data_IF_174824080962
#
_entry.id   IF_174824080962
#
_cell.length_a   1.000
_cell.length_b   1.000
_cell.length_c   1.000
_cell.angle_alpha   90.00
_cell.angle_beta   90.00
_cell.angle_gamma   90.00
#
_symmetry.space_group_name_H-M   'P 1'
#
loop_
_entity.id
_entity.type
_entity.pdbx_description
1 polymer ?
#
# COMPACT_ATOMS: atom_id res chain seq x y z
N UNK A 1 -19.72 -11.35 8.33
CA UNK A 1 -18.64 -10.40 6.96
C UNK A 1 -17.65 -10.39 8.56
N UNK A 2 -16.17 -11.31 8.21
CA UNK A 2 -15.20 -10.85 8.47
C UNK A 2 -13.86 -11.30 7.39
N UNK A 3 -13.93 -10.09 6.28
CA UNK A 3 -13.24 -10.63 5.12
C UNK A 3 -11.93 -11.29 5.32
N UNK A 4 -11.03 -11.35 6.44
CA UNK A 4 -10.22 -12.22 6.62
C UNK A 4 -10.09 -13.50 6.95
N UNK A 5 -11.78 -14.32 7.03
CA UNK A 5 -11.92 -15.68 7.63
C UNK A 5 -11.84 -16.57 7.11
N UNK A 6 -11.33 -17.75 7.23
CA UNK A 6 -10.78 -18.68 6.21
C UNK A 6 -9.30 -18.61 5.53
N UNK A 7 -8.69 -17.74 5.48
CA UNK A 7 -7.58 -16.88 5.19
C UNK A 7 -7.19 -18.55 4.53
N UNK A 8 -6.89 -19.09 5.55
CA UNK A 8 -5.84 -20.34 5.46
C UNK A 8 -6.07 -21.98 4.53
N UNK A 9 -7.46 -21.59 4.50
CA UNK A 9 -8.32 -22.23 3.47
C UNK A 9 -9.20 -21.77 2.11
N UNK A 10 -8.79 -21.96 1.17
CA UNK A 10 -9.61 -21.29 0.00
C UNK A 10 -10.99 -22.24 -0.03
N UNK A 11 -11.63 -23.16 0.30
CA UNK A 11 -12.95 -23.37 0.74
C UNK A 11 -13.90 -23.19 1.72
N UNK A 12 -13.12 -22.41 2.98
CA UNK A 12 -13.43 -21.81 3.79
C UNK A 12 -13.73 -20.01 3.39
N UNK A 13 -12.83 -19.62 3.00
CA UNK A 13 -12.36 -17.94 2.57
C UNK A 13 -13.68 -17.50 2.69
N UNK A 14 -13.84 -16.17 3.00
CA UNK A 14 -14.90 -15.15 3.11
C UNK A 14 -14.37 -14.44 2.02
N UNK A 15 -13.32 -13.59 2.16
CA UNK A 15 -13.11 -12.34 1.75
C UNK A 15 -12.01 -12.77 0.07
N UNK A 16 -11.63 -11.41 -0.39
CA UNK A 16 -11.57 -11.50 -1.55
C UNK A 16 -9.53 -11.73 -1.63
N UNK A 17 -9.14 -12.16 -1.02
CA UNK A 17 -7.71 -12.04 -0.87
C UNK A 17 -7.53 -13.52 -0.54
N UNK A 18 -6.23 -14.31 -1.20
CA UNK A 18 -5.55 -15.28 -0.62
C UNK A 18 -4.00 -15.20 0.20
N UNK A 19 -3.57 -13.64 0.16
CA UNK A 19 -2.61 -13.57 1.17
C UNK A 19 -3.01 -12.00 1.59
N UNK A 20 -2.24 -11.59 2.85
CA UNK A 20 -2.45 -10.40 3.28
C UNK A 20 -1.40 -9.23 3.71
N UNK A 21 -0.87 -8.40 2.77
CA UNK A 21 0.41 -7.57 2.64
C UNK A 21 0.40 -6.96 4.31
N UNK A 22 -0.46 -5.85 4.53
CA UNK A 22 -1.26 -5.07 5.06
C UNK A 22 -2.52 -4.56 5.30
N UNK A 23 -2.00 -4.00 6.33
CA UNK A 23 -3.94 -3.78 6.94
C UNK A 23 -3.79 -2.44 8.17
N UNK A 24 -4.37 -1.46 7.50
CA UNK A 24 -4.55 -0.10 7.78
C UNK A 24 -5.82 0.13 8.86
N UNK A 25 -6.12 0.65 9.79
CA UNK A 25 -7.43 1.05 10.09
C UNK A 25 -7.64 2.45 10.79
N UNK A 26 -8.27 3.27 9.86
CA UNK A 26 -8.01 4.93 9.58
C UNK A 26 -9.50 5.39 10.47
N UNK A 27 -9.32 6.40 10.30
CA UNK A 27 -10.67 7.37 10.55
C UNK A 27 -11.88 6.71 10.19
N UNK A 28 -12.04 6.25 9.21
CA UNK A 28 -13.05 6.23 8.21
C UNK A 28 -13.27 4.94 7.67
N UNK A 29 -12.74 4.51 7.34
CA UNK A 29 -12.33 3.04 6.56
C UNK A 29 -11.42 1.44 7.06
N UNK A 30 -11.36 0.91 6.64
CA UNK A 30 -10.57 -0.36 7.01
C UNK A 30 -9.93 -0.43 5.63
N UNK A 31 -8.67 -0.11 4.81
CA UNK A 31 -7.89 -0.72 4.00
C UNK A 31 -6.92 -1.70 4.59
N UNK A 32 -7.50 -2.74 3.09
CA UNK A 32 -6.60 -4.03 3.14
C UNK A 32 -5.56 -4.31 2.20
N UNK A 33 -4.14 -4.47 1.95
CA UNK A 33 -3.80 -4.80 0.97
C UNK A 33 -3.59 -6.58 0.51
N UNK A 34 -3.04 -7.09 -0.15
CA UNK A 34 -2.48 -8.30 -0.55
C UNK A 34 -2.94 -8.94 -2.20
N UNK A 35 -2.49 -9.97 -1.98
CA UNK A 35 -2.68 -10.93 -3.22
C UNK A 35 -4.15 -11.50 -3.44
N UNK A 36 -5.23 -10.74 -4.24
CA UNK A 36 -5.98 -11.58 -4.39
C UNK A 36 -6.61 -13.21 -4.85
N UNK A 37 -7.61 -14.02 -4.81
CA UNK A 37 -7.64 -15.37 -4.55
C UNK A 37 -7.85 -15.60 -6.33
N UNK A 38 -8.17 -14.57 -6.92
CA UNK A 38 -8.73 -15.03 -8.48
C UNK A 38 -7.48 -14.90 -8.88
N UNK A 39 -7.29 -15.75 -9.88
CA UNK A 39 -5.84 -15.71 -10.45
C UNK A 39 -5.63 -14.58 -11.43
N UNK A 40 -4.35 -14.39 -11.84
CA UNK A 40 -3.96 -13.19 -12.28
C UNK A 40 -4.48 -11.79 -12.50
N UNK A 41 -5.73 -11.04 -11.14
CA UNK A 41 -5.65 -10.23 -10.47
C UNK A 41 -4.69 -9.63 -9.69
N UNK A 42 -3.87 -10.13 -9.28
CA UNK A 42 -2.57 -9.74 -8.47
C UNK A 42 -2.50 -8.69 -7.46
N UNK A 43 -1.78 -8.58 -6.88
CA UNK A 43 -2.28 -7.30 -5.48
C UNK A 43 -3.42 -6.30 -5.74
N UNK A 44 -4.18 -5.89 -4.95
CA UNK A 44 -4.76 -4.92 -4.83
C UNK A 44 -4.77 -4.47 -3.43
N UNK A 45 -5.18 -3.31 -2.92
CA UNK A 45 -5.78 -2.76 -1.93
C UNK A 45 -7.38 -2.39 -1.84
N UNK A 46 -8.26 -2.59 -1.10
CA UNK A 46 -9.51 -3.07 -0.70
C UNK A 46 -9.77 -1.70 0.15
N UNK A 47 -10.46 -1.14 -0.16
CA UNK A 47 -11.20 -0.63 1.39
C UNK A 47 -12.81 -0.52 1.38
N UNK A 48 -12.71 -0.67 3.09
CA UNK A 48 -14.00 -0.88 3.69
C UNK A 48 -14.55 -0.22 4.61
N UNK A 49 -15.79 -0.47 4.60
CA UNK A 49 -16.61 0.55 5.80
C UNK A 49 -16.42 -0.42 7.26
N UNK A 50 -16.55 0.09 8.24
CA UNK A 50 -16.31 -0.51 9.07
C UNK A 50 -17.27 -1.94 9.92
N UNK A 51 -18.86 -2.54 8.96
CA UNK A 51 -19.32 -3.66 8.81
C UNK A 51 -18.60 -4.43 7.80
N UNK A 52 -17.48 -4.08 7.44
CA UNK A 52 -16.73 -5.02 6.41
C UNK A 52 -17.46 -5.08 5.05
N UNK A 53 -18.08 -3.83 4.06
CA UNK A 53 -18.66 -3.60 2.91
C UNK A 53 -17.74 -3.04 1.94
N UNK A 54 -17.24 -3.55 0.92
CA UNK A 54 -16.07 -3.14 0.10
C UNK A 54 -16.86 -1.64 -0.38
N UNK A 55 -16.12 -0.77 -0.22
CA UNK A 55 -16.24 0.59 -1.14
C UNK A 55 -15.60 0.40 -2.63
N UNK A 56 -14.11 0.32 -2.09
CA UNK A 56 -13.23 0.45 -3.58
C UNK A 56 -12.53 -0.44 -3.55
N UNK A 57 -12.13 -0.84 -4.82
CA UNK A 57 -10.63 -1.45 -5.35
C UNK A 57 -10.19 -0.29 -6.07
N UNK A 58 -8.21 -0.20 -5.41
CA UNK A 58 -7.50 0.28 -6.26
C UNK A 58 -6.36 -1.03 -6.44
N UNK A 59 -5.18 -0.09 -7.13
CA UNK A 59 -4.50 -1.28 -8.20
C UNK A 59 -4.76 -1.13 -9.65
N UNK A 60 -4.09 -1.45 -10.36
CA UNK A 60 -4.56 -1.37 -11.16
C UNK A 60 -4.90 -2.57 -12.05
N UNK A 61 -5.72 -3.15 -13.13
CA UNK A 61 -6.14 -4.31 -13.33
C UNK A 61 -5.11 -4.91 -14.84
N UNK A 62 -4.06 -4.40 -15.14
CA UNK A 62 -3.52 -4.99 -15.78
C UNK A 62 -1.53 -5.09 -15.54
N UNK A 63 -0.70 -5.50 -16.76
CA UNK A 63 1.10 -5.23 -16.33
C UNK A 63 1.09 -3.86 -16.47
N UNK A 64 0.41 -3.17 -17.64
CA UNK A 64 0.34 -1.93 -18.04
C UNK A 64 0.13 -0.90 -17.01
N UNK A 65 -0.90 -1.27 -16.06
CA UNK A 65 -1.25 -0.12 -15.33
C UNK A 65 -0.29 0.91 -14.76
N UNK A 66 -0.95 1.96 -14.48
CA UNK A 66 0.40 2.87 -13.81
C UNK A 66 0.16 2.71 -12.31
N UNK A 67 -0.76 2.01 -11.79
CA UNK A 67 -0.85 2.10 -10.96
C UNK A 67 -0.93 0.43 -9.83
N UNK A 68 -0.43 -0.24 -11.06
CA UNK A 68 -0.02 -1.96 -11.14
C UNK A 68 0.89 -1.48 -9.40
N UNK A 69 0.40 -2.80 -8.53
CA UNK A 69 0.81 -3.30 -7.31
C UNK A 69 1.29 -3.89 -7.11
N UNK A 70 2.86 -4.30 -6.31
CA UNK A 70 3.95 -5.24 -6.26
C UNK A 70 3.70 -6.07 -5.14
N UNK A 71 4.03 -5.03 -4.28
CA UNK A 71 3.45 -5.61 -2.46
C UNK A 71 3.41 -4.57 -1.34
N UNK A 72 2.60 -4.38 -0.87
CA UNK A 72 2.36 -3.19 -0.01
C UNK A 72 2.80 -2.98 1.22
N UNK A 73 3.71 -2.81 1.72
CA UNK A 73 4.52 -2.11 3.07
C UNK A 73 3.79 -1.19 4.03
N UNK A 74 2.87 -0.41 3.80
CA UNK A 74 2.10 0.77 4.51
C UNK A 74 1.18 1.58 3.83
N UNK A 75 0.02 1.62 4.31
CA UNK A 75 -1.26 2.62 3.60
C UNK A 75 -1.52 3.74 4.82
N UNK A 76 -2.19 4.95 3.99
CA UNK A 76 -2.44 5.96 4.71
C UNK A 76 -3.75 6.45 3.84
N UNK A 77 -4.75 7.05 4.78
CA UNK A 77 -5.71 7.14 4.31
C UNK A 77 -5.60 9.33 4.81
N UNK A 78 -5.33 9.96 3.63
CA UNK A 78 -4.83 11.55 4.25
C UNK A 78 -6.48 12.05 3.91
N UNK A 79 -6.14 13.37 3.64
CA UNK A 79 -7.68 14.57 3.38
C UNK A 79 -8.00 14.41 1.99
N UNK A 80 -6.76 14.22 1.40
CA UNK A 80 -7.48 14.43 -0.55
C UNK A 80 -7.19 12.67 -0.90
N UNK A 81 -7.42 11.92 -0.37
CA UNK A 81 -6.96 10.57 -1.18
C UNK A 81 -6.79 9.55 0.26
N UNK A 82 -6.02 8.18 -0.46
CA UNK A 82 -5.37 6.90 -0.41
C UNK A 82 -3.76 7.26 -0.87
N UNK A 83 -2.78 6.66 0.27
CA UNK A 83 -1.75 6.42 -0.37
C UNK A 83 -1.12 5.19 -0.17
N UNK A 84 -0.03 4.75 -0.69
CA UNK A 84 0.01 3.24 -0.41
C UNK A 84 2.09 2.76 -0.18
N UNK A 85 2.79 2.50 -0.03
CA UNK A 85 4.18 2.63 -0.03
C UNK A 85 4.21 1.13 -0.60
N UNK A 86 4.68 1.22 -2.02
CA UNK A 86 4.91 -0.35 -2.95
C UNK A 86 6.06 -0.64 -2.46
N UNK A 87 6.52 -1.38 -1.30
CA UNK A 87 7.92 -1.88 -1.21
C UNK A 87 8.50 -2.82 -2.55
N UNK A 88 7.25 -3.74 -3.04
CA UNK A 88 7.90 -3.87 -4.23
C UNK A 88 8.89 -3.27 -5.75
N UNK A 89 7.67 -2.31 -5.84
CA UNK A 89 7.78 -1.33 -7.08
C UNK A 89 8.80 -0.36 -7.03
N UNK A 90 9.20 0.07 -5.15
CA UNK A 90 9.58 1.31 -5.24
C UNK A 90 9.43 2.61 -5.49
N UNK A 91 7.89 2.45 -5.40
CA UNK A 91 6.99 3.67 -5.33
C UNK A 91 6.20 3.90 -4.50
N UNK A 92 5.82 5.19 -4.04
CA UNK A 92 4.87 5.55 -3.36
C UNK A 92 3.55 5.67 -4.59
N UNK A 93 2.43 5.36 -4.23
CA UNK A 93 1.04 5.13 -4.99
C UNK A 93 0.06 6.66 -4.49
N UNK A 94 -0.83 7.24 -5.64
CA UNK A 94 -1.92 8.22 -4.93
C UNK A 94 -3.01 7.86 -5.38
N UNK A 95 -4.08 7.73 -4.78
CA UNK A 95 -5.70 7.74 -5.44
C UNK A 95 -6.11 9.00 -4.84
N UNK A 96 -7.28 9.49 -5.45
CA UNK A 96 -8.20 10.52 -4.96
C UNK A 96 -8.95 9.40 -4.28
N UNK A 97 -9.72 10.32 -3.67
CA UNK A 97 -11.02 9.62 -2.57
C UNK A 97 -12.19 8.70 -3.45
N UNK A 98 -12.22 9.00 -4.50
CA UNK A 98 -13.57 7.57 -5.62
C UNK A 98 -12.28 6.57 -6.01
N UNK A 99 -11.26 6.69 -5.78
CA UNK A 99 -10.52 5.29 -6.30
C UNK A 99 -9.71 5.83 -7.61
N UNK A 100 -10.24 7.13 -8.03
CA UNK A 100 -8.54 7.55 -9.46
C UNK A 100 -7.71 7.83 -9.06
N UNK A 101 -6.29 6.70 -9.78
CA UNK A 101 -5.65 7.01 -9.75
C UNK A 101 -4.99 8.59 -10.13
N UNK A 102 -3.94 9.31 -9.28
CA UNK A 102 -3.68 10.48 -9.09
C UNK A 102 -2.01 10.10 -9.89
N UNK A 103 -1.05 9.12 -9.26
CA UNK A 103 -0.19 9.19 -9.83
C UNK A 103 0.90 7.80 -9.07
N UNK A 104 1.97 8.32 -9.17
CA UNK A 104 3.22 7.23 -8.52
C UNK A 104 4.33 8.17 -8.39
N UNK A 105 4.79 7.94 -7.43
CA UNK A 105 6.34 8.41 -7.57
C UNK A 105 7.71 7.54 -6.65
N UNK A 106 8.65 7.73 -7.55
CA UNK A 106 9.68 6.98 -7.38
C UNK A 106 10.44 6.88 -5.97
N UNK A 107 10.65 6.33 -5.28
CA UNK A 107 11.56 6.63 -4.43
C UNK A 107 12.95 7.24 -4.46
N UNK A 108 13.30 7.02 -5.44
CA UNK A 108 14.81 7.51 -6.18
C UNK A 108 14.38 8.80 -6.08
N UNK A 109 13.44 9.57 -7.04
CA UNK A 109 13.39 10.69 -7.41
C UNK A 109 13.27 11.70 -6.36
N UNK A 110 11.96 11.08 -5.45
CA UNK A 110 12.28 11.60 -4.16
C UNK A 110 12.99 11.65 -2.75
N UNK A 111 13.58 10.92 -3.45
CA UNK A 111 14.37 10.56 -1.69
C UNK A 111 15.78 10.54 -2.11
N UNK A 112 16.23 10.00 -3.24
CA UNK A 112 17.85 10.32 -3.86
C UNK A 112 18.31 8.64 -3.12
N UNK A 113 17.56 7.72 -3.27
CA UNK A 113 17.86 6.87 -2.63
C UNK A 113 17.97 5.68 -4.27
N UNK A 114 18.59 4.66 -4.10
CA UNK A 114 19.23 3.68 -5.11
C UNK A 114 18.19 2.53 -5.61
N UNK A 115 17.60 1.58 -4.32
CA UNK A 115 17.57 0.26 -4.28
C UNK A 115 16.58 -0.02 -3.19
N UNK A 116 16.06 1.51 -1.86
CA UNK A 116 15.49 0.58 -0.70
C UNK A 116 14.77 -0.28 -0.76
N UNK A 117 14.26 -0.79 0.66
CA UNK A 117 12.99 -1.41 1.08
C UNK A 117 12.15 -0.69 1.42
N UNK A 118 10.89 -0.44 1.34
CA UNK A 118 9.98 0.64 1.85
C UNK A 118 9.41 -0.47 3.21
N UNK A 119 9.69 -0.02 4.32
CA UNK A 119 9.19 -1.07 5.57
C UNK A 119 7.99 -0.32 6.06
N UNK A 120 7.30 0.63 6.19
CA UNK A 120 6.72 1.02 6.29
C UNK A 120 6.04 2.50 6.53
N UNK A 121 4.29 2.64 6.20
CA UNK A 121 4.03 4.26 5.87
C UNK A 121 3.17 4.33 7.30
N UNK A 122 2.88 5.88 8.13
CA UNK A 122 2.54 6.18 9.15
C UNK A 122 1.77 7.62 8.66
N UNK A 123 0.61 8.17 8.70
CA UNK A 123 -0.18 9.01 8.63
C UNK A 123 0.46 9.98 10.19
N UNK A 124 0.94 11.43 9.87
CA UNK A 124 0.92 12.33 11.37
C UNK A 124 -0.19 12.90 11.82
N UNK A 125 -0.15 13.58 12.78
CA UNK A 125 -1.17 14.29 12.97
C UNK A 125 -1.50 15.86 12.28
N UNK A 126 -0.60 16.31 11.67
CA UNK A 126 -0.36 17.38 10.56
C UNK A 126 -0.49 17.21 9.14
N UNK A 127 -1.45 15.83 8.81
CA UNK A 127 -1.63 14.91 7.78
C UNK A 127 -0.23 14.62 6.62
N UNK A 128 1.37 15.23 7.64
CA UNK A 128 2.17 14.55 6.45
C UNK A 128 2.11 13.19 6.75
N UNK A 129 2.85 12.36 6.07
CA UNK A 129 3.37 10.56 6.28
C UNK A 129 4.73 10.64 6.95
N UNK A 130 4.94 9.84 7.99
CA UNK A 130 6.30 9.75 7.94
C UNK A 130 6.48 8.17 7.01
N UNK A 131 7.66 7.90 6.51
CA UNK A 131 7.83 6.84 5.82
C UNK A 131 9.55 5.99 6.09
N UNK A 132 9.49 4.76 6.00
CA UNK A 132 10.52 3.95 6.87
C UNK A 132 11.21 3.45 5.93
N UNK A 133 12.48 3.67 5.47
CA UNK A 133 12.97 2.79 4.42
C UNK A 133 14.21 2.25 4.61
N UNK A 134 14.76 0.70 4.35
CA UNK A 134 16.38 0.30 4.34
C UNK A 134 16.88 0.43 3.53
N UNK A 135 18.07 0.68 3.42
CA UNK A 135 18.79 0.48 2.03
C UNK A 135 20.00 -0.07 2.03
N UNK A 136 20.81 -0.93 1.41
CA UNK A 136 22.30 -0.70 1.82
C UNK A 136 22.95 0.00 1.21
N UNK A 137 24.30 0.59 1.63
CA UNK A 137 24.88 1.47 1.16
C UNK A 137 26.03 0.73 0.13
N UNK A 138 26.37 1.85 -0.83
CA UNK A 138 26.94 1.52 -2.25
C UNK A 138 28.42 0.67 -1.56
N UNK A 139 29.16 1.01 -0.53
CA UNK A 139 30.14 0.57 -0.39
C UNK A 139 30.05 -0.93 -0.02
N UNK A 140 28.82 -1.33 0.23
CA UNK A 140 28.58 -2.54 1.48
C UNK A 140 28.43 -2.90 2.52
N UNK A 141 28.84 -2.03 3.59
CA UNK A 141 29.35 -1.50 4.76
C UNK A 141 28.27 -1.50 5.80
N UNK A 142 27.32 -1.20 5.32
CA UNK A 142 25.94 -1.39 6.14
C UNK A 142 24.60 -1.23 5.34
N UNK A 143 23.44 -1.80 6.38
CA UNK A 143 22.15 -1.67 5.90
C UNK A 143 21.90 -0.20 6.84
N UNK A 144 21.31 0.92 6.37
CA UNK A 144 20.59 2.06 7.13
C UNK A 144 19.16 2.11 6.67
N UNK A 145 19.09 1.93 7.68
CA UNK A 145 17.38 2.38 8.25
C UNK A 145 17.04 4.06 8.18
N UNK A 146 16.55 4.79 7.43
CA UNK A 146 15.91 6.40 6.91
C UNK A 146 14.71 6.68 7.46
N UNK A 147 14.04 7.37 7.83
CA UNK A 147 12.81 8.22 8.06
C UNK A 147 12.66 9.37 7.17
N UNK A 148 11.80 9.40 6.16
CA UNK A 148 11.66 10.47 5.68
C UNK A 148 10.42 10.96 6.05
N UNK A 149 10.12 12.97 6.05
CA UNK A 149 8.58 12.76 6.01
C UNK A 149 8.13 13.78 4.51
N UNK A 150 7.23 12.76 4.76
CA UNK A 150 6.05 13.59 3.05
C UNK A 150 5.13 14.73 3.25
N UNK A 151 5.07 15.43 2.25
CA UNK A 151 3.99 16.48 3.20
C UNK A 151 2.96 16.92 1.60
N UNK A 152 1.96 17.33 1.83
CA UNK A 152 1.12 18.17 0.03
C UNK A 152 0.39 17.32 -0.56
N UNK A 153 -0.07 16.35 0.04
CA UNK A 153 -1.46 15.04 -0.39
C UNK A 153 -2.15 14.65 1.04
#
# INVERSE_FOLDING_TARGET
>A
PWILTGLNDDEERKGLFSMIDDVQITNSHIMVAGSMAVEDEGTKIVVYDYDGNQLLKLGGEDISSPDKLGSITGMAETENGFVAADGNMREIQFWAKDGTHVGAISTEDIFGVSYPWLEDMQLLDDGSLLIMLTQERDDGSANELMFFRLTGF
#
